data_IF_976181948139
#
_entry.id   IF_976181948139
#
_cell.length_a   1.000
_cell.length_b   1.000
_cell.length_c   1.000
_cell.angle_alpha   90.00
_cell.angle_beta   90.00
_cell.angle_gamma   90.00
#
_symmetry.space_group_name_H-M   'P 1'
#
loop_
_entity.id
_entity.type
_entity.pdbx_description
1 polymer ?
#
# COMPACT_ATOMS: atom_id res chain seq x y z
N UNK A 1 13.58 -25.60 5.27
CA UNK A 1 13.05 -24.45 6.07
C UNK A 1 12.75 -23.55 4.49
N UNK A 2 11.83 -23.10 3.53
CA UNK A 2 11.37 -22.30 3.16
C UNK A 2 11.79 -21.18 3.80
N UNK A 3 12.72 -20.18 3.75
CA UNK A 3 12.51 -18.46 4.67
C UNK A 3 11.44 -17.92 4.00
N UNK A 4 10.38 -17.43 4.80
CA UNK A 4 9.77 -16.17 4.60
C UNK A 4 9.96 -15.34 3.53
N UNK A 5 9.90 -14.43 2.91
CA UNK A 5 10.66 -13.97 2.19
C UNK A 5 9.57 -12.53 2.38
N UNK A 6 10.28 -11.72 3.34
CA UNK A 6 9.51 -10.50 3.95
C UNK A 6 8.31 -9.71 3.08
N UNK A 7 7.19 -9.80 3.86
CA UNK A 7 6.10 -8.85 3.18
C UNK A 7 6.59 -7.42 3.88
N UNK A 8 5.88 -6.88 2.76
CA UNK A 8 6.62 -5.55 3.51
C UNK A 8 6.48 -4.52 5.09
N UNK A 9 5.31 -5.37 5.34
CA UNK A 9 4.53 -5.50 6.51
C UNK A 9 4.45 -6.63 7.42
N UNK A 10 4.03 -6.92 8.63
CA UNK A 10 3.56 -7.71 9.58
C UNK A 10 2.61 -6.86 10.30
N UNK A 11 1.23 -7.08 9.96
CA UNK A 11 0.53 -6.86 11.50
C UNK A 11 -0.09 -8.21 12.08
N UNK A 12 0.41 -7.68 13.29
CA UNK A 12 -0.07 -9.09 14.32
C UNK A 12 -1.54 -8.89 15.18
N UNK A 13 -2.10 -10.03 14.91
CA UNK A 13 -3.27 -9.76 15.68
C UNK A 13 -4.64 -9.44 15.18
N UNK A 14 -4.75 -9.36 13.75
CA UNK A 14 -5.08 -8.62 12.68
C UNK A 14 -6.96 -9.51 12.57
N UNK A 15 -7.13 -10.46 12.06
CA UNK A 15 -8.07 -11.47 12.43
C UNK A 15 -8.55 -12.24 13.12
N UNK A 16 -9.08 -12.79 13.94
CA UNK A 16 -9.39 -13.45 15.02
C UNK A 16 -7.83 -14.26 15.42
N UNK A 17 -7.09 -13.19 16.04
CA UNK A 17 -5.81 -13.33 16.39
C UNK A 17 -5.06 -13.64 15.59
N UNK A 18 -5.14 -13.69 14.03
CA UNK A 18 -4.13 -13.90 13.21
C UNK A 18 -3.30 -13.29 12.54
N UNK A 19 -1.77 -13.27 12.47
CA UNK A 19 -1.09 -12.26 12.29
C UNK A 19 -1.33 -12.35 10.71
N UNK A 20 -0.96 -10.65 9.89
CA UNK A 20 -0.88 -10.84 8.16
C UNK A 20 -0.17 -10.19 8.11
N UNK A 21 0.08 -10.63 6.57
CA UNK A 21 1.23 -10.33 6.10
C UNK A 21 0.99 -9.39 4.64
N UNK A 22 1.44 -8.33 4.82
CA UNK A 22 0.86 -7.23 3.95
C UNK A 22 2.26 -6.18 2.94
N UNK A 23 1.86 -7.13 1.69
CA UNK A 23 2.57 -6.40 0.37
C UNK A 23 2.05 -5.01 0.00
N UNK A 24 2.94 -4.42 -0.14
CA UNK A 24 2.66 -2.84 0.05
C UNK A 24 3.10 -2.39 -1.69
N UNK A 25 2.03 -2.53 -2.43
CA UNK A 25 2.25 -2.70 -4.10
C UNK A 25 1.65 -0.77 -4.67
N UNK A 26 2.75 -0.05 -4.65
CA UNK A 26 2.70 1.19 -5.26
C UNK A 26 2.66 0.88 -6.85
N UNK A 27 1.72 1.41 -7.78
CA UNK A 27 1.79 1.38 -9.22
C UNK A 27 1.66 2.17 -9.97
N UNK A 28 2.37 2.96 -10.94
CA UNK A 28 2.23 4.14 -11.57
C UNK A 28 1.04 3.52 -12.91
N UNK A 29 -0.33 3.96 -12.98
CA UNK A 29 -0.82 3.98 -14.40
C UNK A 29 -0.50 4.42 -15.51
N UNK A 30 0.45 5.49 -15.71
CA UNK A 30 1.50 5.89 -16.94
C UNK A 30 2.29 4.95 -17.01
N UNK A 31 2.95 4.34 -16.35
CA UNK A 31 4.24 3.51 -17.40
C UNK A 31 3.73 2.24 -18.04
N UNK A 32 4.10 2.33 -19.25
CA UNK A 32 4.42 2.05 -20.39
C UNK A 32 2.69 1.93 -21.25
N UNK A 33 2.15 3.17 -20.62
CA UNK A 33 0.90 4.07 -21.53
C UNK A 33 1.20 4.21 -22.76
N UNK A 34 1.33 3.78 -23.91
CA UNK A 34 1.03 4.66 -24.97
C UNK A 34 0.26 5.97 -25.24
N UNK A 35 -0.24 6.08 -26.30
CA UNK A 35 -1.27 7.13 -26.59
C UNK A 35 -3.06 6.45 -26.27
N UNK A 36 -2.67 5.83 -25.53
CA UNK A 36 -4.04 4.60 -24.98
C UNK A 36 -4.43 5.49 -23.83
N UNK A 37 -5.96 5.82 -23.57
CA UNK A 37 -5.96 6.37 -21.98
C UNK A 37 -6.17 5.47 -20.80
N UNK A 38 -5.55 6.05 -19.81
CA UNK A 38 -5.63 5.03 -18.54
C UNK A 38 -7.12 5.13 -18.05
N UNK A 39 -7.34 3.54 -17.63
CA UNK A 39 -8.35 3.65 -16.88
C UNK A 39 -8.31 3.87 -14.88
N UNK A 40 -8.04 4.59 -13.82
CA UNK A 40 -8.04 4.78 -13.17
C UNK A 40 -8.64 3.51 -11.96
N UNK A 41 -7.64 2.60 -11.17
CA UNK A 41 -7.59 1.31 -10.20
C UNK A 41 -7.89 0.45 -10.99
N UNK A 42 -7.31 0.52 -12.44
CA UNK A 42 -7.50 -0.95 -13.48
C UNK A 42 -5.94 -1.06 -12.74
N UNK A 43 -4.93 -0.79 -12.72
CA UNK A 43 -3.63 -0.86 -12.57
C UNK A 43 -3.04 -1.33 -11.24
N UNK A 44 -3.44 -0.55 -10.32
CA UNK A 44 -3.43 -1.29 -8.97
C UNK A 44 -4.47 -2.34 -8.43
N UNK A 45 -5.59 -2.91 -8.93
CA UNK A 45 -6.41 -3.97 -9.05
C UNK A 45 -5.79 -5.16 -9.73
N UNK A 46 -5.02 -5.01 -10.90
CA UNK A 46 -4.48 -5.70 -11.15
C UNK A 46 -3.31 -6.13 -10.68
N UNK A 47 -2.42 -5.20 -10.24
CA UNK A 47 -1.41 -5.65 -9.22
C UNK A 47 -1.73 -6.34 -8.16
N UNK A 48 -2.75 -6.23 -7.38
CA UNK A 48 -3.07 -6.69 -5.98
C UNK A 48 -3.79 -7.99 -6.89
N UNK A 49 -4.74 -8.07 -7.38
CA UNK A 49 -4.82 -10.39 -7.93
C UNK A 49 -3.69 -10.84 -8.38
N UNK A 50 -2.47 -10.02 -8.73
CA UNK A 50 -1.46 -10.33 -8.88
C UNK A 50 0.02 -10.81 -8.19
N UNK A 51 -0.21 -10.15 -7.05
CA UNK A 51 0.53 -10.39 -6.02
C UNK A 51 -0.47 -11.21 -4.98
N UNK A 52 -1.35 -11.84 -4.90
CA UNK A 52 -2.42 -12.76 -4.29
C UNK A 52 -1.89 -14.37 -4.58
N UNK A 53 -2.57 -14.53 -5.88
CA UNK A 53 -1.23 -15.72 -6.44
C UNK A 53 -0.41 -16.04 -6.65
N UNK A 54 0.60 -15.30 -6.02
CA UNK A 54 2.02 -15.18 -5.95
C UNK A 54 2.42 -15.87 -4.24
N UNK A 55 1.93 -14.92 -3.80
CA UNK A 55 2.33 -14.87 -2.03
C UNK A 55 1.51 -15.34 -1.28
N UNK A 56 0.16 -15.63 -1.37
CA UNK A 56 -1.68 -16.02 -0.50
C UNK A 56 -0.13 -17.31 -0.07
N UNK A 57 -0.24 -18.41 -0.74
CA UNK A 57 0.06 -19.86 -0.27
C UNK A 57 1.19 -19.80 0.78
N UNK A 58 2.66 -18.91 0.29
CA UNK A 58 3.74 -18.60 1.10
C UNK A 58 3.17 -18.30 2.60
N UNK A 59 1.85 -17.39 2.61
CA UNK A 59 1.75 -16.53 4.05
C UNK A 59 0.58 -17.65 4.35
N UNK A 60 -0.51 -18.27 3.99
CA UNK A 60 -1.00 -19.10 4.41
C UNK A 60 -0.61 -20.40 5.44
N UNK A 61 0.75 -21.04 4.57
CA UNK A 61 1.64 -21.89 4.78
C UNK A 61 1.81 -21.73 6.10
N UNK A 62 2.12 -20.15 6.44
CA UNK A 62 3.03 -19.28 7.89
C UNK A 62 1.99 -19.40 8.62
N UNK A 63 0.43 -19.82 8.61
CA UNK A 63 -0.69 -19.16 9.54
C UNK A 63 -1.51 -17.85 9.37
N UNK A 64 -0.36 -16.75 8.12
CA UNK A 64 -0.94 -15.75 8.36
C UNK A 64 -2.11 -15.44 7.34
N UNK A 65 -2.70 -14.19 7.40
CA UNK A 65 -3.51 -13.87 6.53
C UNK A 65 -2.73 -12.96 5.58
N UNK A 66 -2.56 -13.47 4.34
CA UNK A 66 -2.31 -12.25 3.29
C UNK A 66 -3.02 -11.25 2.68
N UNK A 67 -2.56 -10.31 2.84
CA UNK A 67 -3.16 -8.80 2.61
C UNK A 67 -2.72 -7.99 1.08
N UNK A 68 -3.05 -8.00 0.32
CA UNK A 68 -2.57 -7.05 -1.27
C UNK A 68 -2.72 -5.45 -1.13
N UNK A 69 -1.72 -4.84 -0.37
CA UNK A 69 -2.38 -3.41 -0.30
C UNK A 69 -1.66 -2.29 -1.12
N UNK A 70 -2.17 -2.77 -2.66
CA UNK A 70 -1.77 -1.63 -4.02
C UNK A 70 -2.57 -0.55 -3.86
N UNK A 71 -2.04 0.20 -4.46
CA UNK A 71 -2.02 2.01 -4.58
C UNK A 71 -1.63 2.40 -6.12
N UNK A 72 -1.92 3.21 -5.80
CA UNK A 72 -1.03 3.98 -7.31
C UNK A 72 -1.16 5.90 -7.02
N UNK A 73 -0.40 6.01 -7.75
CA UNK A 73 0.08 7.43 -7.84
C UNK A 73 -0.74 8.30 -7.71
N UNK A 74 -2.11 8.08 -8.00
CA UNK A 74 -3.32 9.38 -7.68
C UNK A 74 -3.61 9.21 -7.01
N UNK A 75 -3.55 8.01 -5.65
CA UNK A 75 -4.16 8.07 -4.45
C UNK A 75 -5.20 6.87 -4.45
N UNK A 76 -5.44 6.49 -5.74
CA UNK A 76 -6.49 5.26 -5.88
C UNK A 76 -5.68 4.16 -4.76
N UNK A 77 -6.68 3.74 -4.14
CA UNK A 77 -6.22 2.58 -3.00
C UNK A 77 -7.50 0.97 -3.57
N UNK A 78 -6.65 -0.05 -3.39
CA UNK A 78 -7.82 -1.38 -3.93
C UNK A 78 -8.39 -1.56 -2.69
N UNK A 79 -9.36 -2.22 -2.61
CA UNK A 79 -10.26 -2.13 -1.39
C UNK A 79 -9.58 -3.33 -0.15
N UNK A 80 -8.84 -3.74 -0.53
CA UNK A 80 -8.07 -4.64 0.60
C UNK A 80 -7.09 -3.82 1.58
N UNK A 81 -6.66 -2.87 0.88
CA UNK A 81 -5.76 -1.76 1.36
C UNK A 81 -7.01 -0.98 2.07
N UNK A 82 -8.17 -0.71 1.70
CA UNK A 82 -8.88 0.22 2.14
C UNK A 82 -9.56 -0.16 3.82
N UNK A 83 -9.85 -1.73 2.91
CA UNK A 83 -10.25 -2.61 4.48
C UNK A 83 -9.26 -2.41 5.84
N UNK A 84 -7.94 -2.29 5.37
CA UNK A 84 -6.59 -2.64 6.55
C UNK A 84 -7.12 -1.18 7.04
N UNK A 85 -6.97 -0.17 6.24
CA UNK A 85 -6.55 0.89 6.67
C UNK A 85 -8.02 1.34 7.64
N UNK A 86 -8.80 1.13 7.38
CA UNK A 86 -10.20 1.52 8.25
C UNK A 86 -9.97 0.42 9.39
N UNK A 87 -9.68 -0.65 9.74
CA UNK A 87 -9.20 -1.38 10.90
C UNK A 87 -8.14 -0.55 11.98
N UNK A 88 -7.14 0.02 10.86
CA UNK A 88 -5.85 0.51 11.73
C UNK A 88 -6.69 1.79 12.29
N UNK A 89 -7.81 2.45 11.70
CA UNK A 89 -8.21 3.67 12.15
C UNK A 89 -8.90 3.11 13.16
N UNK A 90 -9.65 2.03 13.27
CA UNK A 90 -10.95 1.89 14.55
C UNK A 90 -10.01 1.54 15.78
N UNK A 91 -8.91 0.68 15.58
CA UNK A 91 -8.07 0.72 16.79
C UNK A 91 -7.33 2.02 17.32
N UNK A 92 -6.81 2.77 16.18
CA UNK A 92 -6.53 4.38 16.29
C UNK A 92 -7.45 4.70 17.60
N UNK A 93 -9.26 5.10 16.95
CA UNK A 93 -9.97 5.41 18.20
C UNK A 93 -10.40 4.99 19.31
N UNK A 94 -9.29 3.58 19.26
CA UNK A 94 -10.15 2.85 20.44
C UNK A 94 -9.18 3.35 21.64
N UNK A 95 -9.70 3.36 22.87
CA UNK A 95 -9.33 4.17 24.36
C UNK A 95 -7.88 3.06 24.62
N UNK A 96 -7.18 1.82 23.52
CA UNK A 96 -6.06 1.24 24.11
C UNK A 96 -4.85 2.33 23.40
N UNK A 97 -4.91 3.29 22.13
CA UNK A 97 -4.15 3.66 21.54
C UNK A 97 -3.34 5.16 22.37
N UNK A 98 -2.15 5.46 22.56
CA UNK A 98 -2.33 6.77 23.03
C UNK A 98 -2.19 7.65 21.76
N UNK A 99 -2.11 9.03 22.10
CA UNK A 99 -1.74 9.89 20.68
C UNK A 99 0.01 10.19 20.31
N UNK A 100 0.55 9.13 21.15
CA UNK A 100 1.94 8.92 20.73
C UNK A 100 1.83 7.90 19.55
N UNK A 101 1.36 6.65 20.32
CA UNK A 101 1.82 5.74 19.52
C UNK A 101 0.71 6.36 18.00
N UNK A 102 -0.53 6.73 17.77
CA UNK A 102 -0.75 6.65 16.81
C UNK A 102 -0.14 7.69 15.88
N UNK A 103 0.30 8.58 16.34
CA UNK A 103 1.26 9.46 15.80
C UNK A 103 2.87 9.10 14.82
N UNK A 104 3.02 7.93 15.54
CA UNK A 104 3.98 6.55 15.18
C UNK A 104 3.74 5.79 13.95
N UNK A 105 2.21 5.04 14.21
CA UNK A 105 1.47 4.64 13.07
C UNK A 105 1.41 5.07 11.93
N UNK A 106 0.60 6.65 12.09
CA UNK A 106 0.73 7.62 10.84
C UNK A 106 2.22 7.55 10.34
N UNK A 107 3.18 8.34 11.29
CA UNK A 107 4.19 8.41 10.32
C UNK A 107 4.66 7.05 9.61
N UNK A 108 4.55 6.03 9.96
CA UNK A 108 4.97 5.15 9.49
C UNK A 108 4.13 4.66 8.16
N UNK A 109 3.11 4.63 8.58
CA UNK A 109 1.96 4.64 7.23
C UNK A 109 2.39 5.45 6.07
N UNK A 110 2.42 6.74 6.22
CA UNK A 110 2.63 7.96 5.71
C UNK A 110 4.16 7.99 4.97
N UNK A 111 5.24 7.23 5.50
CA UNK A 111 6.15 7.27 4.56
C UNK A 111 6.09 6.19 3.69
N UNK A 112 5.52 5.04 4.57
CA UNK A 112 5.40 3.51 3.42
C UNK A 112 5.07 4.17 2.15
N UNK A 113 4.07 4.92 2.37
CA UNK A 113 2.97 5.21 0.82
C UNK A 113 3.98 6.41 0.29
N UNK A 114 4.57 7.24 0.36
CA UNK A 114 5.83 8.13 -0.05
C UNK A 114 6.74 7.68 -0.47
N UNK A 115 6.83 6.86 0.00
CA UNK A 115 8.51 5.88 -0.19
C UNK A 115 7.85 4.73 -1.81
N UNK A 116 6.48 4.12 -1.95
CA UNK A 116 6.02 3.76 -3.06
C UNK A 116 5.99 4.49 -4.38
N UNK A 117 5.44 5.84 -4.10
CA UNK A 117 4.87 6.88 -4.66
C UNK A 117 6.53 7.19 -5.47
N UNK A 118 6.86 7.68 -4.66
CA UNK A 118 8.48 7.95 -4.98
C UNK A 118 9.24 7.44 -6.24
N UNK A 119 9.20 5.57 -5.32
CA UNK A 119 9.65 4.60 -6.17
C UNK A 119 9.16 4.96 -8.25
N UNK A 120 7.96 5.17 -7.74
CA UNK A 120 6.88 5.12 -8.68
C UNK A 120 7.37 6.25 -9.99
N UNK A 121 7.50 7.12 -9.25
CA UNK A 121 7.53 8.85 -9.88
C UNK A 121 9.23 8.61 -10.14
N UNK A 122 10.19 8.48 -9.45
CA UNK A 122 11.59 8.04 -9.90
C UNK A 122 11.47 7.42 -11.08
N UNK A 123 10.89 6.08 -11.80
CA UNK A 123 11.00 5.35 -12.65
C UNK A 123 10.15 6.28 -14.01
N UNK A 124 9.35 6.74 -13.60
CA UNK A 124 8.81 7.68 -14.73
C UNK A 124 9.59 8.72 -14.95
N UNK A 125 10.37 9.87 -14.03
CA UNK A 125 10.98 10.89 -14.14
C UNK A 125 12.08 10.25 -15.17
N UNK A 126 13.18 8.87 -14.86
CA UNK A 126 14.09 8.40 -15.72
C UNK A 126 13.65 8.41 -17.26
N UNK A 127 12.27 7.95 -17.15
CA UNK A 127 11.53 7.76 -18.64
C UNK A 127 11.70 9.22 -19.21
N UNK A 128 10.89 10.29 -18.51
CA UNK A 128 11.00 11.12 -19.06
C UNK A 128 11.62 12.70 -18.88
N UNK A 129 12.47 12.77 -19.85
CA UNK A 129 13.57 13.50 -20.23
C UNK A 129 13.22 14.48 -20.56
N UNK A 130 11.97 15.20 -20.24
CA UNK A 130 11.68 16.57 -20.79
C UNK A 130 10.66 16.96 -19.20
N UNK A 131 11.09 18.15 -18.87
CA UNK A 131 10.53 18.92 -18.07
C UNK A 131 9.17 18.65 -17.35
N UNK A 132 8.68 18.00 -16.31
CA UNK A 132 7.60 18.58 -15.73
C UNK A 132 7.77 18.50 -14.17
N UNK A 133 7.46 19.89 -13.66
CA UNK A 133 7.53 20.00 -12.00
C UNK A 133 6.20 19.49 -11.35
N UNK A 134 6.87 18.38 -10.34
CA UNK A 134 5.69 17.80 -10.22
C UNK A 134 5.50 18.79 -8.71
N UNK A 135 4.43 19.01 -8.04
CA UNK A 135 3.51 19.45 -6.98
C UNK A 135 3.72 18.07 -5.86
N UNK A 136 3.78 17.53 -5.01
CA UNK A 136 3.55 17.04 -3.79
C UNK A 136 2.40 17.61 -3.45
N UNK A 137 1.05 16.66 -3.62
CA UNK A 137 -0.12 16.88 -2.83
C UNK A 137 0.09 16.24 -1.61
N UNK A 138 -0.14 16.90 -0.58
CA UNK A 138 -0.07 16.22 1.25
C UNK A 138 -1.37 16.02 1.01
N UNK A 139 -1.30 14.09 0.64
CA UNK A 139 -2.31 13.46 1.43
C UNK A 139 -2.33 12.93 2.66
N UNK A 140 -2.29 14.02 4.01
CA UNK A 140 -3.21 13.54 5.03
C UNK A 140 -2.91 15.16 5.64
N UNK A 141 -3.94 16.04 4.89
CA UNK A 141 -4.47 17.57 5.62
C UNK A 141 -6.29 17.31 5.65
N UNK A 142 -6.65 16.48 5.00
CA UNK A 142 -8.07 16.98 5.44
C UNK A 142 -8.65 16.21 6.57
N UNK A 143 -9.34 16.89 7.78
CA UNK A 143 -10.87 16.06 7.78
C UNK A 143 -10.91 15.15 9.04
N UNK A 144 -10.63 14.86 10.42
CA UNK A 144 -11.56 15.11 11.20
C UNK A 144 -10.91 14.09 12.58
#
# INVERSE_FOLDING_TARGET
>A
MSTFQPTDILVFGLVGGKHACVDLTGVSPLVGLGSSAFTVGQTPLKAASGKVIKHEKACLDNQHVFIPFAFDTFGFLASKAVDLLNRVQMVMHSNVMTPRSMDVVFKRLSFAIQKGVTTQLVALYQLSRCKCKLLFINIVHEEM
#
